data_IF_694177902779
#
_entry.id   IF_694177902779
#
_cell.length_a   1.000
_cell.length_b   1.000
_cell.length_c   1.000
_cell.angle_alpha   90.00
_cell.angle_beta   90.00
_cell.angle_gamma   90.00
#
_symmetry.space_group_name_H-M   'P 1'
#
loop_
_entity.id
_entity.type
_entity.pdbx_description
1 polymer ?
#
# COMPACT_ATOMS: atom_id res chain seq x y z
N UNK A 1 13.44 -8.53 -1.29
CA UNK A 1 11.83 -8.79 -0.34
C UNK A 1 11.19 -7.59 -0.43
N UNK A 2 10.73 -6.73 -0.98
CA UNK A 2 10.16 -6.18 -1.51
C UNK A 2 8.34 -5.94 -1.19
N UNK A 3 8.16 -5.24 -0.57
CA UNK A 3 6.35 -4.84 -0.16
C UNK A 3 5.59 -4.39 -1.19
N UNK A 4 4.49 -4.44 -2.20
CA UNK A 4 4.50 -3.98 -3.12
C UNK A 4 2.94 -3.56 -3.27
N UNK A 5 2.08 -4.61 -2.60
CA UNK A 5 0.88 -4.19 -1.78
C UNK A 5 0.54 -4.86 -0.63
N UNK A 6 -0.11 -3.65 0.19
CA UNK A 6 -0.20 -4.11 1.62
C UNK A 6 -1.85 -3.58 1.92
N UNK A 7 -2.60 -4.44 2.25
CA UNK A 7 -3.76 -4.19 2.57
C UNK A 7 -4.40 -4.72 4.22
N UNK A 8 -5.47 -4.20 4.66
CA UNK A 8 -5.91 -4.44 5.62
C UNK A 8 -7.49 -4.62 6.15
N UNK A 9 -7.93 -4.93 7.17
CA UNK A 9 -7.60 -5.94 8.42
C UNK A 9 -7.30 -7.02 7.27
N UNK A 10 -6.49 -7.84 8.11
CA UNK A 10 -6.42 -9.38 7.78
C UNK A 10 -7.30 -10.24 7.46
N UNK A 11 -7.39 -10.72 6.52
CA UNK A 11 -8.73 -11.39 6.07
C UNK A 11 -8.48 -12.74 5.93
N UNK A 12 -7.29 -13.58 5.70
CA UNK A 12 -6.57 -15.08 5.69
C UNK A 12 -7.23 -15.65 7.07
N UNK A 13 -6.71 -14.74 8.23
CA UNK A 13 -6.00 -15.75 9.49
C UNK A 13 -7.65 -15.25 10.09
N UNK A 14 -7.97 -16.49 10.62
CA UNK A 14 -9.07 -16.92 12.03
C UNK A 14 -9.01 -15.20 13.26
N UNK A 15 -10.37 -14.84 13.12
CA UNK A 15 -10.49 -14.21 14.11
C UNK A 15 -9.68 -14.54 15.78
N UNK A 16 -9.69 -15.53 16.35
CA UNK A 16 -9.08 -16.48 17.13
C UNK A 16 -7.26 -15.87 17.45
N UNK A 17 -6.94 -16.61 16.06
CA UNK A 17 -5.48 -16.45 15.34
C UNK A 17 -5.28 -14.81 15.43
N UNK A 18 -5.63 -14.07 15.46
CA UNK A 18 -5.43 -12.46 15.24
C UNK A 18 -5.50 -12.42 16.50
N UNK A 19 -6.22 -12.43 17.29
CA UNK A 19 -6.42 -11.52 18.21
C UNK A 19 -5.06 -12.59 19.55
N UNK A 20 -4.71 -13.91 19.39
CA UNK A 20 -3.55 -13.95 20.10
C UNK A 20 -2.19 -13.51 19.40
N UNK A 21 -2.25 -13.05 18.09
CA UNK A 21 -1.17 -12.43 17.62
C UNK A 21 -1.06 -10.77 18.26
N UNK A 22 -2.47 -10.13 17.98
CA UNK A 22 -2.78 -8.76 19.15
C UNK A 22 -1.84 -8.85 20.08
N UNK A 23 -2.27 -9.97 21.08
CA UNK A 23 -1.86 -10.14 22.22
C UNK A 23 -0.28 -10.24 22.38
N UNK A 24 0.10 -11.38 21.52
CA UNK A 24 1.40 -11.62 21.49
C UNK A 24 2.73 -10.07 21.24
N UNK A 25 1.79 -9.20 20.61
CA UNK A 25 2.76 -8.13 19.95
C UNK A 25 2.40 -6.94 21.26
N UNK A 26 1.33 -6.81 21.52
CA UNK A 26 1.04 -6.03 23.19
C UNK A 26 1.97 -6.64 24.18
N UNK A 27 2.49 -8.07 24.33
CA UNK A 27 3.49 -8.57 25.75
C UNK A 27 5.08 -8.16 25.19
N UNK A 28 5.00 -8.70 23.53
CA UNK A 28 6.57 -7.86 23.72
C UNK A 28 7.10 -6.67 23.43
N UNK A 29 5.70 -5.65 23.22
CA UNK A 29 5.92 -4.41 23.10
C UNK A 29 6.45 -3.94 24.17
N UNK A 30 5.13 -4.75 25.24
CA UNK A 30 5.28 -4.40 27.17
C UNK A 30 6.66 -4.48 27.60
N UNK A 31 7.25 -6.25 27.27
CA UNK A 31 8.62 -6.85 27.88
C UNK A 31 9.81 -5.95 27.51
N UNK A 32 9.91 -4.92 26.61
CA UNK A 32 10.95 -4.25 26.29
C UNK A 32 10.66 -2.73 26.48
N UNK A 33 9.35 -2.66 26.90
CA UNK A 33 9.23 -1.22 27.36
C UNK A 33 9.37 -0.29 26.11
N UNK A 34 8.55 -0.50 25.23
CA UNK A 34 8.39 0.41 24.27
C UNK A 34 7.66 1.34 23.81
N UNK A 35 7.68 2.22 23.36
CA UNK A 35 7.47 3.38 23.28
C UNK A 35 7.32 4.19 21.83
N UNK A 36 6.08 4.22 20.79
CA UNK A 36 5.89 4.97 20.08
C UNK A 36 5.26 4.40 19.07
N UNK A 37 5.54 4.43 17.57
CA UNK A 37 4.76 3.20 16.99
C UNK A 37 5.88 1.95 16.56
N UNK A 38 5.50 0.88 15.87
CA UNK A 38 6.34 -0.37 16.15
C UNK A 38 5.02 -1.20 15.28
N UNK A 39 5.92 -2.01 14.24
CA UNK A 39 5.28 -3.41 13.86
C UNK A 39 5.68 -4.62 14.02
N UNK A 40 4.86 -5.53 14.96
CA UNK A 40 5.25 -6.67 14.77
C UNK A 40 5.21 -7.56 13.75
N UNK A 41 6.04 -8.56 12.98
CA UNK A 41 5.78 -9.13 12.10
C UNK A 41 5.66 -10.52 12.45
N UNK A 42 4.83 -11.09 11.60
CA UNK A 42 4.54 -12.80 11.81
C UNK A 42 4.69 -13.68 10.34
N UNK A 43 5.32 -14.33 10.25
CA UNK A 43 4.58 -15.27 9.47
C UNK A 43 3.54 -16.36 9.58
N UNK A 44 2.70 -16.12 8.75
CA UNK A 44 1.30 -16.91 8.95
C UNK A 44 1.62 -18.29 7.86
N UNK A 45 1.69 -19.40 8.51
CA UNK A 45 1.33 -20.77 7.68
C UNK A 45 -0.61 -21.22 7.35
N UNK A 46 -0.60 -20.91 6.44
CA UNK A 46 -2.22 -21.61 6.41
C UNK A 46 -2.65 -22.97 6.29
N UNK A 47 -2.10 -24.11 6.23
CA UNK A 47 -1.75 -25.08 6.31
C UNK A 47 -2.40 -25.98 7.59
N UNK A 48 -1.11 -25.14 8.30
CA UNK A 48 -1.17 -25.54 10.14
C UNK A 48 -2.02 -24.55 10.86
N UNK A 49 -2.33 -23.35 10.38
CA UNK A 49 -3.17 -22.26 10.85
C UNK A 49 -2.17 -21.21 12.22
N UNK A 50 -0.94 -21.75 11.95
CA UNK A 50 -0.13 -21.21 12.90
C UNK A 50 0.82 -20.06 12.08
N UNK A 51 1.19 -19.15 13.65
CA UNK A 51 1.83 -17.93 13.23
C UNK A 51 3.24 -17.61 14.02
N UNK A 52 4.32 -17.58 13.35
CA UNK A 52 5.68 -17.52 13.84
C UNK A 52 6.08 -16.04 13.68
N UNK A 53 6.74 -15.58 14.92
CA UNK A 53 7.39 -14.00 15.21
C UNK A 53 8.28 -14.28 14.10
N UNK A 54 8.65 -12.82 13.17
CA UNK A 54 9.60 -12.85 12.64
C UNK A 54 10.72 -11.74 13.39
N UNK A 55 9.86 -10.13 13.46
CA UNK A 55 10.81 -9.12 14.14
C UNK A 55 9.84 -8.24 14.75
N UNK A 56 10.30 -7.12 15.07
CA UNK A 56 9.81 -6.25 15.72
C UNK A 56 10.18 -4.70 14.68
N UNK A 57 9.73 -3.90 13.85
CA UNK A 57 10.51 -2.62 13.02
C UNK A 57 9.99 -2.04 14.28
N UNK A 58 11.17 -1.09 15.16
CA UNK A 58 10.88 0.22 16.00
C UNK A 58 10.67 1.35 15.27
N UNK A 59 9.78 1.24 14.17
CA UNK A 59 9.61 2.60 13.46
C UNK A 59 7.81 2.58 12.86
N UNK A 60 7.79 3.77 12.77
CA UNK A 60 6.17 3.56 11.75
C UNK A 60 6.68 3.22 10.49
N UNK A 61 5.93 2.12 10.26
CA UNK A 61 5.83 1.99 8.34
C UNK A 61 5.33 2.55 7.40
N UNK A 62 5.64 2.26 5.96
CA UNK A 62 5.01 3.27 5.10
C UNK A 62 3.59 3.14 5.27
N UNK A 63 3.18 1.98 4.96
CA UNK A 63 2.14 1.30 4.76
C UNK A 63 0.73 1.90 6.04
N UNK A 64 1.67 2.44 7.34
CA UNK A 64 0.53 2.89 8.17
C UNK A 64 -0.65 3.38 8.12
N UNK A 65 -0.92 3.86 6.76
CA UNK A 65 -2.20 4.64 6.16
C UNK A 65 -3.40 3.67 6.22
N UNK A 66 -2.91 2.64 5.68
CA UNK A 66 -3.63 0.88 5.91
C UNK A 66 -4.61 1.34 7.34
N UNK A 67 -3.78 0.72 7.69
CA UNK A 67 -4.33 0.81 9.19
C UNK A 67 -5.13 2.15 10.34
N UNK A 68 -4.67 3.47 9.19
CA UNK A 68 -5.08 4.77 9.87
C UNK A 68 -6.60 4.43 9.28
N UNK A 69 -6.83 4.38 8.62
CA UNK A 69 -7.97 4.25 7.64
C UNK A 69 -8.79 3.03 8.05
N UNK A 70 -9.01 1.88 8.40
CA UNK A 70 -9.56 1.22 9.09
C UNK A 70 -9.63 0.97 10.62
N UNK A 71 -9.25 1.96 11.33
CA UNK A 71 -9.11 2.19 12.86
C UNK A 71 -9.83 3.94 13.01
N UNK A 72 -9.27 4.64 12.09
CA UNK A 72 -9.76 5.91 12.10
C UNK A 72 -8.83 6.74 12.83
N UNK A 73 -7.54 6.37 13.28
CA UNK A 73 -6.66 6.38 14.28
C UNK A 73 -5.38 7.17 13.07
N UNK A 74 -4.90 8.89 13.77
CA UNK A 74 -3.83 9.43 13.21
C UNK A 74 -2.80 9.03 13.86
N UNK A 75 -2.16 8.04 12.85
CA UNK A 75 -0.85 7.51 13.89
C UNK A 75 0.24 8.70 14.06
N UNK A 76 0.55 8.91 13.38
CA UNK A 76 1.19 10.61 13.47
C UNK A 76 1.46 11.45 14.52
N UNK A 77 -0.30 12.09 14.59
CA UNK A 77 -0.18 12.66 15.60
C UNK A 77 -0.58 11.88 17.02
N UNK A 78 -0.82 10.90 17.09
CA UNK A 78 -0.40 9.76 18.28
C UNK A 78 0.91 9.84 18.71
N UNK A 79 1.61 9.74 18.21
CA UNK A 79 3.13 9.62 18.24
C UNK A 79 3.66 10.84 18.50
N UNK A 80 3.39 11.87 18.24
CA UNK A 80 3.77 13.50 18.60
C UNK A 80 2.99 13.36 20.06
N UNK A 81 1.47 13.21 20.56
CA UNK A 81 1.17 13.21 21.69
C UNK A 81 2.20 12.24 23.00
N UNK A 82 1.77 10.94 21.98
CA UNK A 82 3.22 9.93 23.16
C UNK A 82 4.20 10.67 23.21
N UNK A 83 5.10 11.27 22.58
CA UNK A 83 6.35 12.22 22.71
C UNK A 83 6.10 13.07 23.56
N UNK A 84 4.88 13.73 23.87
CA UNK A 84 4.39 15.07 24.88
C UNK A 84 4.45 14.44 26.05
N UNK A 85 4.36 12.94 26.69
CA UNK A 85 4.13 11.87 27.63
C UNK A 85 2.55 12.17 28.29
N UNK A 86 1.59 12.35 26.76
CA UNK A 86 0.21 12.34 26.64
C UNK A 86 -0.01 10.47 26.75
N UNK A 87 -0.50 10.15 28.17
CA UNK A 87 -0.96 8.84 27.84
C UNK A 87 -2.29 8.43 27.04
N UNK A 88 -1.91 7.34 26.62
CA UNK A 88 -3.01 6.89 25.28
C UNK A 88 -4.63 6.81 24.88
N UNK A 89 -4.93 6.85 26.77
CA UNK A 89 -6.47 6.79 26.87
C UNK A 89 -7.05 8.02 26.82
N UNK A 90 -6.09 9.17 27.08
CA UNK A 90 -6.37 10.42 26.71
C UNK A 90 -6.34 11.10 25.44
N UNK A 91 -5.72 10.36 23.90
CA UNK A 91 -5.90 10.49 22.87
C UNK A 91 -6.99 10.43 22.01
N UNK A 92 -7.84 12.12 21.30
CA UNK A 92 -9.11 11.78 21.46
C UNK A 92 -9.65 10.43 20.34
N UNK A 93 -8.19 10.11 19.37
CA UNK A 93 -8.71 9.04 18.21
C UNK A 93 -8.75 7.69 18.90
N UNK A 94 -7.85 6.97 20.23
CA UNK A 94 -7.96 6.20 20.64
C UNK A 94 -9.16 6.58 21.33
N UNK A 95 -9.68 7.31 22.32
CA UNK A 95 -11.08 7.12 22.73
C UNK A 95 -11.69 7.07 21.83
N UNK A 96 -12.06 7.55 20.57
CA UNK A 96 -13.02 7.43 19.64
C UNK A 96 -12.96 5.65 19.15
N UNK A 97 -11.65 4.94 18.67
CA UNK A 97 -11.43 3.76 18.61
C UNK A 97 -12.43 2.92 19.64
N UNK A 98 -12.08 3.43 21.18
CA UNK A 98 -12.69 2.59 22.26
C UNK A 98 -14.47 3.03 22.44
N UNK A 99 -15.00 3.75 21.49
CA UNK A 99 -16.20 4.04 21.52
C UNK A 99 -15.84 5.40 23.21
N UNK A 100 -14.93 5.22 23.42
CA UNK A 100 -15.41 6.44 24.54
C UNK A 100 -15.66 8.03 24.28
N UNK A 101 -15.93 8.74 25.33
CA UNK A 101 -16.31 10.46 24.65
C UNK A 101 -14.73 11.10 24.41
N UNK A 102 -15.04 11.86 23.62
CA UNK A 102 -13.28 12.63 23.40
C UNK A 102 -13.63 14.06 24.72
N UNK A 103 -14.77 14.37 24.93
CA UNK A 103 -15.16 14.97 25.90
C UNK A 103 -14.62 15.16 27.01
N UNK A 104 -14.55 13.64 27.73
CA UNK A 104 -13.99 13.46 28.80
C UNK A 104 -13.17 12.95 29.27
N UNK A 105 -12.07 13.17 30.05
CA UNK A 105 -10.53 12.61 31.06
C UNK A 105 -11.06 11.43 32.37
N UNK A 106 -12.32 10.46 31.06
CA UNK A 106 -12.06 9.22 32.26
C UNK A 106 -10.50 8.33 31.72
N UNK A 107 -10.59 7.61 33.19
CA UNK A 107 -9.52 6.49 32.82
C UNK A 107 -10.73 5.13 32.34
N UNK A 108 -9.90 4.40 31.36
CA UNK A 108 -10.31 3.65 30.88
C UNK A 108 -8.88 2.56 30.66
N UNK A 109 -8.66 1.31 31.21
CA UNK A 109 -7.83 0.18 30.95
C UNK A 109 -8.29 -0.58 29.12
N UNK A 110 -6.82 0.02 28.46
CA UNK A 110 -6.87 -0.74 27.05
C UNK A 110 -6.85 -2.07 27.14
N UNK A 111 -5.83 -2.81 28.18
CA UNK A 111 -6.27 -4.36 27.91
C UNK A 111 -7.55 -5.18 28.42
N UNK A 112 -8.28 -4.31 28.93
CA UNK A 112 -9.56 -5.13 29.19
C UNK A 112 -10.85 -4.36 28.54
N UNK A 113 -11.22 -3.60 28.08
CA UNK A 113 -11.67 -3.15 27.30
C UNK A 113 -11.80 -3.25 25.83
N UNK A 114 -13.11 -3.33 25.34
CA UNK A 114 -12.85 -3.62 23.66
C UNK A 114 -13.53 -2.39 22.57
N UNK A 115 -11.72 -2.78 21.64
CA UNK A 115 -11.79 -1.52 20.83
C UNK A 115 -12.95 -2.35 19.48
N UNK A 116 -13.18 -0.72 18.83
CA UNK A 116 -14.31 -0.95 17.63
C UNK A 116 -13.54 -1.92 16.90
N UNK A 117 -14.32 -2.93 16.03
CA UNK A 117 -14.08 -3.09 14.84
C UNK A 117 -13.06 -2.39 13.46
N UNK A 118 -12.44 -3.35 12.66
CA UNK A 118 -12.20 -2.33 11.33
C UNK A 118 -13.70 -1.45 10.53
N UNK A 119 -13.18 -0.19 10.43
CA UNK A 119 -13.90 0.30 9.45
C UNK A 119 -13.96 -0.14 7.77
N UNK A 120 -14.25 -0.99 7.37
CA UNK A 120 -14.32 -2.08 5.97
C UNK A 120 -12.49 -2.34 5.95
N UNK A 121 -12.22 -2.14 4.35
CA UNK A 121 -11.12 -2.75 3.90
C UNK A 121 -10.51 -1.74 3.28
N UNK A 122 -8.94 -1.95 3.19
CA UNK A 122 -8.22 -0.82 2.45
C UNK A 122 -6.84 -1.44 1.50
N UNK A 123 -6.55 -1.17 -0.09
CA UNK A 123 -5.94 -2.31 0.08
C UNK A 123 -4.66 -0.67 -0.81
N UNK A 124 -3.53 -0.95 -0.72
CA UNK A 124 -2.19 0.04 -0.86
C UNK A 124 -1.71 -0.60 -2.04
N UNK A 125 -1.22 0.41 -2.40
CA UNK A 125 -0.01 0.09 -4.09
C UNK A 125 0.92 1.47 -3.96
N UNK A 126 1.98 0.70 -3.24
CA UNK A 126 3.72 1.39 -3.72
C UNK A 126 3.34 1.38 -5.60
N UNK A 127 3.42 2.84 -6.04
CA UNK A 127 4.03 3.49 -7.17
C UNK A 127 5.69 3.57 -7.01
N UNK A 128 5.95 2.31 -8.06
CA UNK A 128 7.68 2.63 -7.86
C UNK A 128 8.28 2.86 -9.61
N UNK A 129 9.12 3.44 -9.21
CA UNK A 129 9.98 3.43 -10.90
C UNK A 129 10.74 2.62 -11.28
N UNK A 130 9.98 1.19 -11.83
CA UNK A 130 10.97 0.23 -11.93
C UNK A 130 10.20 -0.65 -13.19
N UNK A 131 10.73 -1.12 -13.98
CA UNK A 131 10.59 -1.56 -15.48
C UNK A 131 10.20 -3.48 -15.21
N UNK A 132 8.99 -3.64 -14.63
CA UNK A 132 8.58 -4.81 -14.57
C UNK A 132 9.16 -5.56 -15.91
N UNK A 133 9.47 -5.06 -17.11
CA UNK A 133 9.58 -5.77 -18.40
C UNK A 133 11.42 -6.45 -17.89
N UNK A 134 11.72 -5.62 -17.31
CA UNK A 134 13.13 -6.20 -17.19
C UNK A 134 13.80 -6.44 -15.85
N UNK A 135 13.17 -7.19 -15.31
CA UNK A 135 13.00 -7.95 -14.06
C UNK A 135 12.84 -6.87 -13.18
N UNK A 136 12.49 -5.38 -12.80
CA UNK A 136 11.99 -4.92 -11.87
C UNK A 136 13.32 -3.72 -11.51
N UNK A 137 14.21 -3.96 -12.63
CA UNK A 137 15.01 -2.88 -11.97
C UNK A 137 14.62 -1.55 -12.45
N UNK A 138 15.13 -0.65 -11.06
CA UNK A 138 14.94 0.95 -10.89
C UNK A 138 15.34 1.67 -11.98
N UNK A 139 14.75 2.62 -12.66
CA UNK A 139 15.32 3.71 -13.04
C UNK A 139 14.60 4.76 -12.91
N UNK A 140 15.00 5.95 -13.44
CA UNK A 140 15.50 7.16 -12.99
C UNK A 140 15.53 8.14 -13.88
N UNK A 141 15.08 9.30 -14.16
CA UNK A 141 14.80 10.23 -15.09
C UNK A 141 14.38 11.63 -14.75
N UNK A 142 13.87 11.70 -15.91
CA UNK A 142 12.40 13.07 -15.63
C UNK A 142 10.98 12.62 -15.85
N UNK A 143 10.27 13.07 -14.81
CA UNK A 143 9.06 12.78 -15.10
C UNK A 143 8.10 14.30 -16.05
N UNK A 144 7.94 13.98 -17.25
CA UNK A 144 6.71 15.06 -17.80
C UNK A 144 5.16 15.42 -17.61
N UNK A 145 4.35 14.53 -17.41
CA UNK A 145 3.05 14.03 -16.99
C UNK A 145 2.83 13.22 -15.49
N UNK A 146 2.49 14.20 -14.41
CA UNK A 146 2.09 13.31 -13.08
C UNK A 146 0.54 13.81 -12.71
N UNK A 147 -0.43 13.08 -13.49
CA UNK A 147 -2.28 13.15 -12.76
C UNK A 147 -2.71 11.91 -12.14
N UNK A 148 -2.86 12.18 -10.81
CA UNK A 148 -3.96 11.38 -10.03
C UNK A 148 -5.02 12.50 -10.02
N UNK A 149 -6.45 11.44 -10.35
CA UNK A 149 -7.36 12.10 -9.78
C UNK A 149 -7.97 11.33 -8.57
N UNK A 150 -7.77 11.92 -7.02
CA UNK A 150 -8.48 11.16 -6.06
C UNK A 150 -10.15 10.99 -6.19
N UNK A 151 -10.60 10.04 -5.85
CA UNK A 151 -12.46 9.88 -5.27
C UNK A 151 -12.41 9.86 -3.95
N UNK A 152 -13.97 9.46 -3.39
CA UNK A 152 -13.53 9.74 -1.93
C UNK A 152 -13.14 8.67 -1.26
N UNK A 153 -13.19 7.63 -2.76
CA UNK A 153 -12.99 6.05 -1.93
C UNK A 153 -11.21 5.53 -2.14
N UNK A 154 -10.78 6.60 -3.03
CA UNK A 154 -9.51 6.40 -3.29
C UNK A 154 -8.18 7.67 -3.34
N UNK A 155 -6.94 7.66 -3.20
CA UNK A 155 -6.62 8.90 -2.61
C UNK A 155 -5.06 8.35 -2.99
N UNK A 156 -4.15 9.21 -2.32
CA UNK A 156 -2.91 9.07 -2.58
C UNK A 156 -1.95 10.07 -2.85
N UNK A 157 -0.47 9.59 -2.56
CA UNK A 157 0.69 11.01 -2.84
C UNK A 157 2.10 10.81 -3.22
N UNK A 158 2.59 11.70 -3.84
CA UNK A 158 3.78 11.25 -4.34
C UNK A 158 4.63 12.62 -3.75
N UNK A 159 6.07 11.96 -3.99
CA UNK A 159 7.06 13.03 -3.74
C UNK A 159 7.83 13.65 -4.75
N UNK A 160 6.96 13.42 -5.83
CA UNK A 160 7.79 13.98 -7.08
C UNK A 160 6.31 14.80 -7.98
N UNK A 161 6.43 15.82 -8.71
CA UNK A 161 5.62 16.41 -9.66
C UNK A 161 5.81 16.61 -10.70
N UNK A 162 4.82 16.35 -11.51
CA UNK A 162 4.82 16.84 -13.08
C UNK A 162 5.89 18.09 -13.39
N UNK A 163 6.99 17.81 -14.24
CA UNK A 163 8.55 18.50 -14.91
C UNK A 163 8.96 18.14 -13.63
N UNK A 164 8.91 17.24 -12.98
CA UNK A 164 10.49 16.88 -11.65
C UNK A 164 11.11 15.92 -12.24
N UNK A 165 11.87 14.76 -11.72
CA UNK A 165 12.37 12.92 -11.88
C UNK A 165 12.80 12.72 -10.25
N UNK A 166 13.09 11.85 -10.85
CA UNK A 166 13.44 10.32 -9.89
C UNK A 166 15.13 10.35 -10.16
N UNK A 167 15.81 11.05 -9.25
CA UNK A 167 17.49 11.22 -9.13
C UNK A 167 17.83 9.53 -8.89
N UNK A 168 18.99 8.99 -9.25
CA UNK A 168 19.48 7.28 -8.67
C UNK A 168 19.95 7.32 -7.50
N UNK A 169 19.79 8.21 -6.87
CA UNK A 169 20.42 8.00 -5.27
C UNK A 169 18.96 8.03 -4.34
N UNK A 170 17.26 8.47 -5.22
CA UNK A 170 16.22 8.53 -4.44
C UNK A 170 15.62 6.46 -4.59
N UNK A 171 15.22 6.77 -3.32
CA UNK A 171 13.91 5.37 -3.22
C UNK A 171 13.28 5.62 -4.90
N UNK A 172 13.10 4.29 -5.16
CA UNK A 172 12.35 3.92 -6.96
C UNK A 172 11.03 3.94 -6.72
N UNK A 173 10.20 3.72 -5.04
CA UNK A 173 8.73 4.18 -4.77
C UNK A 173 8.93 5.95 -4.50
N UNK A 174 8.26 6.39 -5.35
CA UNK A 174 7.86 7.72 -5.32
C UNK A 174 6.09 8.83 -5.43
N UNK A 175 5.67 7.20 -5.47
CA UNK A 175 3.80 7.12 -5.10
C UNK A 175 3.40 6.45 -4.34
N UNK A 176 2.29 6.55 -3.35
CA UNK A 176 1.28 5.86 -2.58
C UNK A 176 -0.08 5.79 -3.09
N UNK A 177 -0.87 4.91 -3.46
CA UNK A 177 -2.20 5.39 -3.11
C UNK A 177 -2.58 4.12 -2.51
N UNK A 178 -3.75 4.52 -2.07
CA UNK A 178 -4.69 4.02 -1.22
C UNK A 178 -6.27 3.89 -1.17
N UNK A 179 -7.24 2.61 -1.45
CA UNK A 179 -8.32 2.49 -2.09
C UNK A 179 -8.97 1.86 -0.85
N UNK A 180 -10.02 2.39 -0.38
CA UNK A 180 -11.28 2.28 0.74
C UNK A 180 -12.09 1.29 -0.54
N UNK A 181 -12.58 0.36 0.51
CA UNK A 181 -14.19 -0.21 0.11
C UNK A 181 -15.03 -0.86 1.46
N UNK A 182 -16.29 -1.37 1.74
CA UNK A 182 -16.60 -1.87 2.23
C UNK A 182 -16.36 -3.54 2.53
N UNK A 183 -16.04 -4.09 1.22
CA UNK A 183 -15.48 -4.86 1.06
C UNK A 183 -13.76 -5.33 0.82
N UNK A 184 -12.78 -6.04 0.86
CA UNK A 184 -11.51 -6.65 0.07
C UNK A 184 -11.82 -6.29 -1.49
N UNK A 185 -13.21 -7.28 -2.38
CA UNK A 185 -13.38 -6.88 -3.58
C UNK A 185 -13.61 -5.25 -4.25
N UNK A 186 -14.38 -4.80 -2.69
CA UNK A 186 -14.66 -3.60 -3.36
C UNK A 186 -13.65 -2.75 -3.70
N UNK A 187 -12.20 -2.45 -2.28
CA UNK A 187 -11.31 -2.09 -2.91
C UNK A 187 -10.38 -2.09 -3.45
N UNK A 188 -10.27 -3.46 -3.88
CA UNK A 188 -9.20 -3.73 -5.33
C UNK A 188 -9.90 -3.43 -6.79
N UNK A 189 -11.27 -3.41 -6.41
CA UNK A 189 -11.89 -2.60 -7.69
C UNK A 189 -11.98 -1.18 -7.62
N UNK A 190 -11.97 0.26 -6.55
CA UNK A 190 -11.58 0.90 -6.38
C UNK A 190 -10.26 1.25 -7.04
N UNK A 191 -8.76 0.58 -6.19
CA UNK A 191 -7.63 0.71 -6.92
C UNK A 191 -7.88 0.12 -8.30
N UNK A 192 -8.34 -0.36 -8.98
CA UNK A 192 -8.03 -0.78 -10.45
C UNK A 192 -8.46 0.24 -10.92
N UNK A 193 -9.66 1.19 -11.09
CA UNK A 193 -10.23 2.11 -11.64
C UNK A 193 -9.28 3.03 -11.32
N UNK A 194 -8.61 3.55 -10.28
CA UNK A 194 -7.57 4.30 -9.99
C UNK A 194 -6.27 4.39 -10.59
N UNK A 195 -5.73 3.15 -10.74
CA UNK A 195 -4.49 3.27 -11.16
C UNK A 195 -4.73 2.94 -12.89
N UNK A 196 -6.13 2.81 -13.62
CA UNK A 196 -6.68 2.97 -14.93
C UNK A 196 -6.60 4.23 -15.46
N UNK A 197 -7.02 5.18 -14.85
CA UNK A 197 -6.97 6.64 -14.86
C UNK A 197 -5.56 7.54 -14.53
N UNK A 198 -4.58 6.57 -13.89
CA UNK A 198 -2.99 7.48 -13.77
C UNK A 198 -2.71 7.83 -14.79
N UNK A 199 -2.26 8.69 -14.81
CA UNK A 199 -1.22 8.95 -15.72
C UNK A 199 0.31 9.53 -15.38
N UNK A 200 1.45 8.37 -16.08
CA UNK A 200 2.49 9.08 -15.36
C UNK A 200 3.77 8.96 -16.83
N UNK A 201 4.01 9.84 -17.07
CA UNK A 201 4.60 10.24 -18.26
C UNK A 201 5.87 10.49 -18.32
N UNK A 202 7.28 10.11 -18.80
CA UNK A 202 8.30 10.54 -18.58
C UNK A 202 9.64 9.62 -19.35
N UNK A 203 10.67 9.98 -18.29
CA UNK A 203 12.26 8.67 -18.88
C UNK A 203 12.01 7.64 -18.21
N UNK A 204 10.74 7.81 -16.89
CA UNK A 204 11.37 6.58 -15.84
C UNK A 204 9.93 5.59 -16.76
N UNK A 205 10.14 4.09 -16.02
CA UNK A 205 8.96 3.16 -16.27
C UNK A 205 8.09 2.96 -14.94
N UNK A 206 7.11 2.91 -15.23
CA UNK A 206 6.59 2.39 -13.77
C UNK A 206 5.95 1.05 -13.83
N UNK A 207 5.60 0.24 -12.12
CA UNK A 207 4.98 -0.63 -12.21
C UNK A 207 3.21 -0.34 -12.37
N UNK A 208 2.71 0.79 -12.91
CA UNK A 208 1.41 0.49 -12.62
C UNK A 208 0.59 -0.45 -13.45
N UNK A 209 0.98 -0.69 -14.92
CA UNK A 209 0.56 -2.03 -15.76
C UNK A 209 0.49 -3.32 -15.01
N UNK A 210 1.58 -3.60 -14.64
CA UNK A 210 1.65 -4.69 -14.12
C UNK A 210 0.83 -5.17 -12.26
N UNK A 211 0.69 -3.87 -11.39
CA UNK A 211 -0.43 -3.83 -10.70
C UNK A 211 -1.33 -4.00 -11.20
N UNK A 212 -2.01 -3.33 -12.39
CA UNK A 212 -3.62 -4.23 -12.79
C UNK A 212 -3.45 -5.66 -13.01
N UNK A 213 -2.71 -5.83 -13.64
CA UNK A 213 -2.75 -7.54 -14.23
C UNK A 213 -2.94 -8.04 -12.69
N UNK A 214 -2.39 -7.92 -11.77
CA UNK A 214 -1.62 -8.63 -10.22
C UNK A 214 -3.07 -8.74 -9.46
N UNK A 215 -3.37 -7.05 -9.49
CA UNK A 215 -4.76 -7.16 -8.90
C UNK A 215 -6.02 -7.79 -9.13
N UNK A 216 -6.07 -8.14 -10.97
CA UNK A 216 -6.99 -8.88 -11.51
C UNK A 216 -6.66 -10.22 -11.98
N UNK A 217 -5.65 -11.10 -10.89
CA UNK A 217 -5.52 -12.15 -11.18
C UNK A 217 -5.92 -13.04 -10.08
N UNK A 218 -6.85 -14.10 -10.56
CA UNK A 218 -7.86 -15.13 -9.54
C UNK A 218 -7.53 -15.29 -8.37
N UNK A 219 -5.86 -15.54 -7.92
CA UNK A 219 -4.89 -16.08 -7.24
C UNK A 219 -5.02 -14.64 -6.03
N UNK A 220 -4.89 -13.53 -6.24
CA UNK A 220 -5.29 -12.61 -5.39
C UNK A 220 -6.43 -11.98 -5.47
N UNK A 221 -7.32 -11.72 -6.28
CA UNK A 221 -8.68 -11.52 -5.79
C UNK A 221 -9.36 -12.86 -4.78
N UNK A 222 -8.87 -14.26 -5.04
CA UNK A 222 -9.11 -15.51 -3.96
C UNK A 222 -9.01 -15.34 -2.55
N UNK A 223 -7.52 -14.23 -2.53
CA UNK A 223 -6.56 -14.76 -1.67
C UNK A 223 -5.99 -15.72 -1.19
N UNK A 224 -5.49 -16.43 -2.17
CA UNK A 224 -4.57 -16.93 -2.41
C UNK A 224 -3.16 -16.99 -2.68
N UNK A 225 -2.23 -16.28 -1.79
CA UNK A 225 -1.10 -15.06 -2.26
C UNK A 225 0.13 -15.80 -0.98
N UNK A 226 1.03 -16.24 -1.52
CA UNK A 226 2.29 -16.41 -0.70
C UNK A 226 3.13 -15.43 -0.79
N UNK A 227 4.11 -15.25 0.35
CA UNK A 227 5.28 -14.40 0.07
C UNK A 227 6.45 -14.73 -1.23
N UNK A 228 6.14 -15.81 -1.56
CA UNK A 228 6.65 -16.11 -3.20
C UNK A 228 6.20 -16.31 -4.27
N UNK A 229 4.72 -15.22 -4.17
CA UNK A 229 3.91 -15.57 -5.46
C UNK A 229 4.41 -14.38 -6.12
N UNK A 230 4.79 -13.36 -5.96
CA UNK A 230 5.84 -12.18 -7.11
C UNK A 230 6.81 -12.66 -7.45
N UNK A 231 7.34 -13.47 -6.80
CA UNK A 231 8.74 -14.09 -7.44
C UNK A 231 8.41 -14.84 -8.26
N UNK A 232 7.65 -16.24 -8.00
CA UNK A 232 6.69 -16.87 -8.89
C UNK A 232 6.84 -16.53 -9.98
N UNK A 233 5.84 -15.72 -10.56
CA UNK A 233 5.16 -14.89 -11.46
C UNK A 233 6.28 -14.26 -12.27
N UNK A 234 7.17 -13.31 -11.70
CA UNK A 234 8.21 -12.64 -12.14
C UNK A 234 9.35 -13.95 -13.33
N UNK A 235 9.34 -15.17 -12.42
CA UNK A 235 10.48 -16.21 -13.00
C UNK A 235 9.20 -17.26 -13.99
N UNK A 236 8.36 -16.96 -14.06
CA UNK A 236 7.12 -17.23 -15.44
C UNK A 236 7.08 -16.07 -16.28
N UNK A 237 8.11 -15.14 -16.02
CA UNK A 237 7.96 -13.81 -16.91
C UNK A 237 6.21 -13.75 -17.20
N UNK A 238 5.61 -13.09 -16.00
CA UNK A 238 4.58 -12.97 -16.20
C UNK A 238 4.26 -11.49 -17.01
N UNK A 239 3.77 -10.94 -18.10
CA UNK A 239 3.80 -9.66 -18.33
C UNK A 239 2.21 -9.04 -18.85
N UNK A 240 2.06 -7.58 -18.39
CA UNK A 240 0.71 -7.34 -18.62
C UNK A 240 0.04 -7.16 -20.14
N UNK A 241 -1.07 -7.30 -20.60
CA UNK A 241 -1.50 -7.41 -21.66
C UNK A 241 -1.26 -6.53 -22.42
N UNK A 242 -0.73 -7.17 -23.67
CA UNK A 242 -0.14 -5.61 -25.17
C UNK A 242 -1.14 -5.53 -25.25
N UNK A 243 -0.75 -4.29 -25.91
CA UNK A 243 -1.96 -3.57 -27.00
C UNK A 243 -2.25 -4.20 -27.98
N UNK A 244 -3.31 -4.60 -28.70
CA UNK A 244 -3.36 -5.55 -30.15
C UNK A 244 -2.51 -4.89 -30.92
N UNK A 245 -1.35 -5.93 -31.22
CA UNK A 245 -0.48 -6.10 -32.12
C UNK A 245 -0.74 -4.97 -33.78
N UNK A 246 -1.57 -4.90 -34.54
CA UNK A 246 -1.71 -4.14 -35.36
C UNK A 246 -2.54 -2.48 -34.89
N UNK A 247 -3.08 -2.15 -33.72
CA UNK A 247 -3.05 -1.49 -33.04
C UNK A 247 -1.62 -0.47 -32.86
N UNK A 248 -0.71 -1.08 -32.35
CA UNK A 248 0.77 -0.74 -31.71
C UNK A 248 1.43 -0.16 -33.25
N UNK A 249 1.24 -1.04 -33.90
CA UNK A 249 2.14 -1.37 -35.96
C UNK A 249 1.73 0.11 -36.22
N UNK A 250 0.04 0.24 -36.12
CA UNK A 250 -0.43 1.35 -37.13
C UNK A 250 0.19 2.36 -36.09
N UNK A 251 -0.44 2.74 -35.01
CA UNK A 251 0.68 3.88 -33.92
C UNK A 251 1.92 3.87 -34.28
N UNK A 252 2.92 3.08 -34.17
CA UNK A 252 4.03 3.06 -34.34
C UNK A 252 4.52 4.08 -35.79
N UNK A 253 3.78 3.29 -37.09
CA UNK A 253 3.61 3.91 -38.16
C UNK A 253 3.55 5.56 -38.40
N UNK A 254 1.97 5.74 -37.49
CA UNK A 254 1.32 7.29 -37.71
C UNK A 254 2.78 7.96 -37.28
N UNK A 255 3.13 7.55 -36.27
CA UNK A 255 4.00 8.62 -35.03
C UNK A 255 5.57 8.76 -35.93
N UNK A 256 6.27 7.57 -36.23
CA UNK A 256 7.28 7.53 -37.12
C UNK A 256 6.79 8.34 -38.35
N UNK A 257 6.23 8.19 -39.73
CA UNK A 257 5.93 9.41 -40.08
C UNK A 257 5.53 10.74 -40.04
N UNK A 258 4.70 10.96 -38.75
CA UNK A 258 4.53 12.45 -38.39
C UNK A 258 6.12 13.03 -37.91
N UNK A 259 6.94 12.36 -37.51
CA UNK A 259 8.66 12.97 -36.91
C UNK A 259 9.32 13.26 -38.44
N UNK A 260 9.30 12.24 -39.24
CA UNK A 260 10.11 12.78 -40.21
C UNK A 260 9.21 13.88 -41.10
N UNK A 261 7.88 13.88 -41.29
CA UNK A 261 7.50 15.09 -41.88
C UNK A 261 7.81 16.77 -41.26
N UNK A 262 8.01 16.66 -40.04
CA UNK A 262 8.25 17.51 -39.01
C UNK A 262 9.75 18.06 -39.23
N UNK A 263 10.64 17.40 -39.40
CA UNK A 263 11.54 17.25 -39.73
C UNK A 263 12.29 17.20 -40.85
N UNK A 264 11.43 17.58 -42.03
CA UNK A 264 11.23 18.43 -43.53
C UNK A 264 10.66 19.51 -43.61
N UNK A 265 10.05 20.23 -42.38
CA UNK A 265 9.79 21.30 -42.47
C UNK A 265 9.67 22.44 -41.28
N UNK A 266 11.40 21.81 -40.87
CA UNK A 266 12.50 22.74 -39.97
C UNK A 266 13.84 22.83 -41.08
#
# INVERSE_FOLDING_TARGET
HQKIVEEGPVTVASQESLREMEIAACNLARSVGYVGAATVEYLYLLDTNEFCFLELNPRLQVEHPVTEWISGVNIPSCQVMIGMGIPLWRIPDIRRLYKKSVKEDTYFDLATEEKGGPSGHVVAVRITSEDAGDGFKPTSGSIDELSFRSTPDVWGYFSVKGGGGVHEYADSQFGHLFAKGETRTEAIKHMLVALADIKIRGEIRTTVDYLIDMLQCPGFVNNEVSTSWLDERIEAQVKPDAPVWYLAVIGACVCKAHHVLQGRMA
#
